data_IF_136665312781
#
_entry.id   IF_136665312781
#
_cell.length_a   1.000
_cell.length_b   1.000
_cell.length_c   1.000
_cell.angle_alpha   90.00
_cell.angle_beta   90.00
_cell.angle_gamma   90.00
#
_symmetry.space_group_name_H-M   'P 1'
#
loop_
_entity.id
_entity.type
_entity.pdbx_description
1 polymer ?
#
# COMPACT_ATOMS: atom_id res chain seq x y z
N UNK A 1 -6.16 10.61 14.34
CA UNK A 1 -6.60 9.71 13.03
C UNK A 1 -6.95 10.47 11.85
N UNK A 2 -6.44 10.79 10.73
CA UNK A 2 -6.50 10.93 9.56
C UNK A 2 -7.94 9.98 8.93
N UNK A 3 -8.40 11.14 8.17
CA UNK A 3 -9.93 10.55 7.69
C UNK A 3 -9.62 9.73 7.09
N UNK A 4 -8.88 9.10 5.93
CA UNK A 4 -8.23 8.17 5.21
C UNK A 4 -7.68 6.89 6.20
N UNK A 5 -6.85 7.34 7.05
CA UNK A 5 -6.53 5.89 7.63
C UNK A 5 -7.79 5.48 8.58
N UNK A 6 -8.87 6.33 9.08
CA UNK A 6 -9.99 5.51 9.89
C UNK A 6 -10.77 5.52 8.88
N UNK A 7 -11.09 5.78 7.46
CA UNK A 7 -11.59 4.59 6.41
C UNK A 7 -11.04 3.36 6.01
N UNK A 8 -9.53 3.34 6.56
CA UNK A 8 -8.76 1.69 6.19
C UNK A 8 -9.06 1.12 7.29
N UNK A 9 -9.27 1.43 8.50
CA UNK A 9 -9.88 0.70 9.22
C UNK A 9 -11.06 0.12 9.35
N UNK A 10 -11.86 1.19 9.11
CA UNK A 10 -13.08 0.60 8.79
C UNK A 10 -13.49 0.05 7.89
N UNK A 11 -13.15 -0.16 6.96
CA UNK A 11 -12.80 -0.91 5.39
C UNK A 11 -12.54 -2.39 6.06
N UNK A 12 -11.37 -2.43 7.06
CA UNK A 12 -10.88 -4.29 7.63
C UNK A 12 -12.07 -4.16 8.27
N UNK A 13 -12.50 -3.48 9.18
CA UNK A 13 -13.52 -4.28 9.77
C UNK A 13 -14.97 -4.77 8.89
N UNK A 14 -15.38 -4.00 7.94
CA UNK A 14 -16.88 -4.26 6.78
C UNK A 14 -16.23 -5.64 6.31
N UNK A 15 -14.58 -5.73 6.15
CA UNK A 15 -14.11 -6.94 5.69
C UNK A 15 -13.71 -8.28 6.20
N UNK A 16 -14.25 -8.09 7.72
CA UNK A 16 -13.42 -9.04 8.88
C UNK A 16 -12.42 -9.54 8.93
N UNK A 17 -11.28 -8.24 8.82
CA UNK A 17 -10.03 -8.39 8.78
C UNK A 17 -9.85 -7.81 10.23
N UNK A 18 -9.09 -9.20 11.07
CA UNK A 18 -8.30 -8.60 12.09
C UNK A 18 -7.41 -7.68 11.80
N UNK A 19 -7.29 -6.47 12.64
CA UNK A 19 -5.51 -5.46 12.55
C UNK A 19 -5.60 -5.22 14.37
N UNK A 20 -4.36 -5.95 14.15
CA UNK A 20 -3.65 -5.50 15.59
C UNK A 20 -2.39 -5.34 15.75
N UNK A 21 -2.80 -3.93 16.90
CA UNK A 21 -0.99 -3.33 17.25
C UNK A 21 -0.62 -3.93 17.81
N UNK A 22 1.10 -4.16 17.35
CA UNK A 22 1.61 -6.00 18.11
C UNK A 22 3.30 -4.71 17.55
N UNK A 23 3.88 -4.97 18.88
CA UNK A 23 5.37 -4.60 18.62
C UNK A 23 6.22 -5.39 17.53
N UNK A 24 6.96 -4.85 16.80
CA UNK A 24 7.53 -6.30 15.76
C UNK A 24 8.62 -5.98 16.04
N UNK A 25 10.12 -6.96 15.63
CA UNK A 25 11.57 -7.04 15.87
C UNK A 25 12.10 -7.04 14.08
N UNK A 26 11.58 -7.20 13.44
CA UNK A 26 11.54 -7.28 12.06
C UNK A 26 11.06 -6.58 10.63
N UNK A 27 10.22 -5.78 11.59
CA UNK A 27 8.85 -5.49 10.25
C UNK A 27 7.95 -4.19 10.65
N UNK A 28 7.27 -3.84 10.61
CA UNK A 28 6.73 -2.13 10.60
C UNK A 28 4.88 -2.72 10.42
N UNK A 29 4.84 -3.74 9.43
CA UNK A 29 3.56 -4.14 9.35
C UNK A 29 3.60 -5.47 8.69
N UNK A 30 2.21 -6.43 8.96
CA UNK A 30 2.82 -7.58 8.19
C UNK A 30 1.24 -8.37 8.34
N UNK A 31 0.79 -8.61 6.79
CA UNK A 31 -0.38 -9.42 6.61
C UNK A 31 -0.57 -11.10 6.75
N UNK A 32 -1.32 -11.95 7.15
CA UNK A 32 -1.33 -13.34 7.08
C UNK A 32 -2.77 -13.98 6.69
N UNK A 33 -2.55 -14.79 6.14
CA UNK A 33 -4.33 -15.55 5.59
C UNK A 33 -4.14 -16.59 7.37
N UNK A 34 -5.75 -16.64 7.66
CA UNK A 34 -5.99 -17.53 8.89
C UNK A 34 -6.72 -18.99 7.90
N UNK A 35 -6.58 -20.34 9.06
CA UNK A 35 -7.01 -21.36 9.03
C UNK A 35 -8.30 -21.12 8.67
N UNK A 36 -9.12 -20.44 8.64
CA UNK A 36 -10.60 -20.54 8.62
C UNK A 36 -11.23 -19.42 7.31
N UNK A 37 -10.12 -19.16 6.57
CA UNK A 37 -10.49 -18.40 5.17
C UNK A 37 -10.22 -16.58 5.64
N UNK A 38 -9.77 -16.13 7.05
CA UNK A 38 -10.26 -14.35 7.26
C UNK A 38 -9.21 -14.18 7.10
N UNK A 39 -8.91 -12.94 7.65
CA UNK A 39 -6.76 -12.71 7.33
C UNK A 39 -6.95 -11.84 8.26
N UNK A 40 -5.80 -11.74 8.74
CA UNK A 40 -5.20 -10.95 10.22
C UNK A 40 -4.08 -9.68 9.39
N UNK A 41 -3.91 -8.42 10.41
CA UNK A 41 -3.11 -7.62 10.17
C UNK A 41 -2.40 -7.36 11.60
N UNK A 42 -0.71 -7.43 11.33
CA UNK A 42 -0.35 -6.72 12.68
C UNK A 42 0.44 -5.16 12.22
N UNK A 43 0.08 -4.42 13.13
CA UNK A 43 0.73 -3.18 13.05
C UNK A 43 1.87 -2.74 14.01
N UNK A 44 2.84 -2.49 13.77
CA UNK A 44 3.42 -1.41 14.93
C UNK A 44 3.56 0.15 14.48
N UNK A 45 2.43 0.52 15.17
CA UNK A 45 2.67 2.38 15.10
C UNK A 45 3.67 2.87 15.37
N UNK A 46 4.40 2.28 16.33
CA UNK A 46 5.26 2.49 17.44
C UNK A 46 6.72 2.99 16.99
N UNK A 47 6.61 2.41 15.91
CA UNK A 47 8.29 2.57 14.81
C UNK A 47 7.90 3.24 13.36
N UNK A 48 6.72 3.87 13.46
CA UNK A 48 6.24 4.74 12.91
C UNK A 48 6.38 6.41 12.75
N UNK A 49 6.73 7.13 12.30
CA UNK A 49 6.90 8.61 12.43
C UNK A 49 5.95 9.42 12.25
N UNK A 50 4.91 8.64 11.11
CA UNK A 50 3.85 9.51 11.13
C UNK A 50 2.24 8.92 10.87
N UNK A 51 1.32 9.35 11.20
CA UNK A 51 -0.09 9.00 10.91
C UNK A 51 -0.15 8.63 9.17
N UNK A 52 0.68 8.94 8.23
CA UNK A 52 0.69 8.88 7.21
C UNK A 52 1.43 8.00 6.31
N UNK A 53 2.26 7.33 7.16
CA UNK A 53 3.28 5.67 7.19
C UNK A 53 2.72 4.88 7.25
N UNK A 54 1.90 5.50 8.71
CA UNK A 54 0.40 4.20 9.14
C UNK A 54 -0.28 4.05 8.04
N UNK A 55 -0.63 5.05 7.53
CA UNK A 55 -1.79 4.63 6.35
C UNK A 55 -1.38 4.20 5.13
N UNK A 56 -0.34 3.91 5.08
CA UNK A 56 0.31 3.49 3.59
C UNK A 56 0.27 2.25 4.20
N UNK A 57 0.98 1.92 5.25
CA UNK A 57 1.62 0.74 5.35
C UNK A 57 0.18 0.11 5.60
N UNK A 58 -1.05 0.38 6.00
CA UNK A 58 -2.27 -0.21 6.85
C UNK A 58 -2.93 -0.36 4.82
N UNK A 59 -2.86 0.50 4.09
CA UNK A 59 -2.84 -0.09 3.06
C UNK A 59 -2.70 -0.63 2.17
N UNK A 60 -1.52 -1.32 2.08
CA UNK A 60 -0.79 -2.11 1.45
C UNK A 60 -0.79 -3.37 2.50
N UNK A 61 -0.94 -3.29 3.61
CA UNK A 61 -1.44 -4.72 4.21
C UNK A 61 -2.69 -5.36 3.54
N UNK A 62 -3.66 -4.40 3.87
CA UNK A 62 -5.55 -4.47 3.41
C UNK A 62 -4.73 -5.15 1.59
N UNK A 63 -4.12 -4.39 0.73
CA UNK A 63 -3.80 -4.77 -0.28
C UNK A 63 -3.48 -6.42 -0.57
N UNK A 64 -2.74 -6.90 0.23
CA UNK A 64 -2.34 -8.30 0.30
C UNK A 64 -3.72 -9.32 0.64
N UNK A 65 -4.27 -8.61 1.61
CA UNK A 65 -5.98 -9.28 1.90
C UNK A 65 -7.02 -9.19 0.77
N UNK A 66 -7.06 -8.31 0.10
CA UNK A 66 -7.41 -8.47 -1.10
C UNK A 66 -7.73 -8.69 -2.20
N UNK A 67 -6.66 -9.08 -2.53
CA UNK A 67 -5.88 -9.51 -3.76
C UNK A 67 -5.51 -10.72 -3.44
N UNK A 68 -5.59 -11.35 -2.16
CA UNK A 68 -5.02 -12.53 -2.11
C UNK A 68 -3.39 -13.05 -2.18
N UNK A 69 -2.64 -11.71 -2.46
CA UNK A 69 -1.06 -11.60 -2.58
C UNK A 69 -0.40 -12.02 -1.43
N UNK A 70 0.00 -13.33 -1.17
CA UNK A 70 0.86 -13.64 -0.06
C UNK A 70 1.55 -14.42 -0.74
N UNK A 71 2.57 -14.88 -0.40
CA UNK A 71 4.19 -15.76 -0.64
C UNK A 71 4.56 -16.64 0.16
N UNK A 72 5.81 -17.76 -0.05
CA UNK A 72 6.39 -18.05 1.07
C UNK A 72 7.45 -17.48 1.31
N UNK A 73 7.83 -17.23 2.49
CA UNK A 73 9.40 -16.74 2.84
C UNK A 73 10.47 -17.39 1.75
N UNK A 74 10.34 -18.17 1.46
CA UNK A 74 11.41 -18.73 0.63
C UNK A 74 11.01 -18.56 -0.75
N UNK A 75 10.02 -18.02 -1.34
CA UNK A 75 9.65 -17.78 -2.92
C UNK A 75 10.82 -16.84 -3.44
N UNK A 76 11.22 -17.34 -4.48
CA UNK A 76 11.91 -16.37 -5.34
C UNK A 76 11.73 -14.40 -5.57
N UNK A 77 12.85 -13.93 -5.78
CA UNK A 77 12.38 -12.69 -5.75
C UNK A 77 11.53 -12.42 -6.24
N UNK A 78 11.32 -13.12 -7.71
CA UNK A 78 10.47 -12.27 -8.63
C UNK A 78 9.35 -12.45 -8.30
N UNK A 79 8.96 -13.25 -7.75
CA UNK A 79 7.58 -13.97 -7.06
C UNK A 79 6.95 -13.09 -5.80
N UNK A 80 7.87 -12.63 -5.17
CA UNK A 80 7.76 -11.81 -3.61
C UNK A 80 7.40 -10.54 -4.58
N UNK A 81 8.15 -10.05 -5.39
CA UNK A 81 8.24 -8.49 -6.06
C UNK A 81 6.54 -9.03 -6.69
N UNK A 82 5.70 -9.20 -7.49
CA UNK A 82 4.96 -9.18 -8.18
C UNK A 82 3.42 -9.42 -7.00
N UNK A 83 3.86 -10.28 -5.98
CA UNK A 83 2.57 -10.14 -4.81
C UNK A 83 3.05 -8.81 -3.96
N UNK A 84 4.04 -8.07 -4.04
CA UNK A 84 4.26 -6.85 -3.36
C UNK A 84 3.73 -5.57 -4.29
N UNK A 85 3.90 -6.01 -5.30
CA UNK A 85 3.30 -5.25 -6.51
C UNK A 85 1.76 -4.93 -6.57
N UNK A 86 1.43 -6.17 -6.44
CA UNK A 86 -0.27 -6.52 -6.25
C UNK A 86 -0.72 -5.66 -5.60
N UNK A 87 -0.47 -5.79 -4.15
CA UNK A 87 -0.59 -4.97 -2.62
C UNK A 87 -0.50 -3.53 -3.00
N UNK A 88 0.47 -3.15 -3.28
CA UNK A 88 0.61 -1.89 -4.10
C UNK A 88 0.02 -1.40 -4.86
N UNK A 89 -0.50 -1.98 -5.63
CA UNK A 89 -1.18 -1.32 -6.77
C UNK A 89 -3.00 -1.26 -6.09
N UNK A 90 -3.34 -2.08 -5.21
CA UNK A 90 -4.88 -1.86 -4.44
C UNK A 90 -4.63 -0.87 -3.77
N UNK A 91 -3.50 -0.82 -2.76
CA UNK A 91 -3.14 0.11 -1.76
C UNK A 91 -3.36 1.73 -2.94
N UNK A 92 -2.79 1.56 -3.95
CA UNK A 92 -3.11 2.93 -4.98
C UNK A 92 -4.45 3.13 -5.75
N UNK A 93 -4.80 2.71 -5.64
CA UNK A 93 -6.17 2.78 -6.16
C UNK A 93 -6.72 3.00 -5.00
N UNK A 94 -6.71 2.63 -3.87
CA UNK A 94 -7.53 3.33 -3.14
C UNK A 94 -7.42 4.10 -2.28
N UNK A 95 -6.34 5.06 -2.36
CA UNK A 95 -5.34 6.20 -1.37
C UNK A 95 -5.92 7.28 -2.96
N UNK A 96 -5.17 6.76 -3.79
CA UNK A 96 -4.61 8.00 -4.88
C UNK A 96 -5.85 7.14 -6.47
N UNK A 97 -7.19 7.33 -6.17
CA UNK A 97 -8.04 6.87 -7.60
C UNK A 97 -7.59 7.96 -8.73
N UNK A 98 -7.33 7.18 -9.60
CA UNK A 98 -7.16 7.65 -11.02
C UNK A 98 -7.67 9.20 -11.17
N UNK A 99 -8.77 8.84 -10.92
CA UNK A 99 -10.02 10.24 -11.49
C UNK A 99 -9.34 11.51 -10.44
N UNK A 100 -9.28 11.35 -9.19
CA UNK A 100 -8.95 12.28 -8.34
C UNK A 100 -7.65 13.27 -8.39
N UNK A 101 -6.25 12.08 -9.08
CA UNK A 101 -4.99 11.67 -9.26
C UNK A 101 -4.97 13.01 -11.04
N UNK A 102 -6.03 12.39 -11.60
CA UNK A 102 -5.79 13.45 -12.86
C UNK A 102 -6.39 14.67 -12.48
N UNK A 103 -7.52 14.95 -11.82
CA UNK A 103 -8.21 16.46 -10.69
C UNK A 103 -6.89 17.41 -10.19
N UNK A 104 -6.02 16.30 -9.83
CA UNK A 104 -4.90 16.88 -8.81
C UNK A 104 -4.22 18.04 -10.14
N UNK A 105 -3.21 16.90 -11.20
CA UNK A 105 -2.60 17.33 -12.26
C UNK A 105 -3.50 18.79 -12.68
N UNK A 106 -4.47 18.23 -13.04
CA UNK A 106 -5.50 19.79 -14.02
C UNK A 106 -5.35 20.92 -12.83
N UNK A 107 -5.07 20.66 -11.55
CA UNK A 107 -5.28 22.35 -10.83
C UNK A 107 -4.14 22.57 -10.58
N UNK A 108 -3.01 22.25 -11.27
CA UNK A 108 -1.58 22.27 -11.15
C UNK A 108 -0.41 21.94 -10.18
N UNK A 109 -1.30 21.11 -8.92
CA UNK A 109 -0.95 20.60 -8.16
C UNK A 109 0.25 19.15 -9.20
N UNK A 110 1.31 19.01 -9.23
CA UNK A 110 2.53 18.54 -10.21
C UNK A 110 3.64 18.09 -9.70
N UNK A 111 4.40 18.32 -8.27
CA UNK A 111 5.29 18.38 -7.74
C UNK A 111 5.06 17.34 -6.68
N UNK A 112 5.85 16.10 -6.86
CA UNK A 112 5.83 14.72 -6.54
C UNK A 112 5.22 15.59 -4.16
N UNK A 113 5.82 16.22 -3.42
CA UNK A 113 5.21 16.49 -2.16
C UNK A 113 4.08 17.36 -1.78
N UNK A 114 3.35 18.00 -3.05
CA UNK A 114 2.37 18.03 -2.89
C UNK A 114 1.63 17.26 -3.06
N UNK A 115 1.61 16.46 -4.21
CA UNK A 115 0.72 15.01 -4.58
C UNK A 115 0.81 14.89 -3.26
N UNK A 116 1.38 14.18 -2.54
CA UNK A 116 1.50 13.40 -1.57
C UNK A 116 1.00 13.52 -0.54
N UNK A 117 1.23 15.41 0.04
CA UNK A 117 0.40 16.24 0.65
C UNK A 117 -1.05 16.21 1.09
N UNK A 118 -1.51 16.21 -0.37
CA UNK A 118 -3.02 15.79 -1.36
C UNK A 118 -3.36 14.54 -0.49
N UNK A 119 -2.97 14.18 -1.22
CA UNK A 119 -3.20 12.60 -0.70
C UNK A 119 -3.18 11.74 0.43
N UNK A 120 -2.32 12.37 1.43
CA UNK A 120 -2.37 12.04 2.90
C UNK A 120 -1.17 10.73 2.74
N UNK A 121 -0.01 10.59 1.97
CA UNK A 121 0.52 9.14 1.30
C UNK A 121 2.18 9.87 1.51
N UNK A 122 2.61 9.38 1.68
CA UNK A 122 4.63 9.10 1.74
C UNK A 122 5.12 9.69 -0.04
N UNK A 123 6.12 10.62 0.04
CA UNK A 123 6.54 10.91 -0.65
C UNK A 123 6.91 9.42 -1.72
N UNK A 124 7.39 8.39 -1.30
CA UNK A 124 7.76 7.16 -1.75
C UNK A 124 6.69 6.39 -2.72
N UNK A 125 5.87 6.44 -1.87
CA UNK A 125 4.40 5.98 -2.07
C UNK A 125 3.65 6.59 -2.84
N UNK A 126 4.00 7.98 -3.18
CA UNK A 126 3.09 9.05 -4.60
C UNK A 126 3.81 8.74 -5.65
N UNK A 127 5.25 8.68 -5.41
CA UNK A 127 6.29 8.22 -6.61
C UNK A 127 5.53 6.46 -7.18
N UNK A 128 5.31 5.72 -6.67
CA UNK A 128 4.73 4.52 -7.45
C UNK A 128 3.46 4.57 -7.93
N UNK A 129 2.70 5.58 -7.15
CA UNK A 129 1.39 6.02 -7.75
C UNK A 129 1.68 6.64 -9.28
N UNK A 130 2.34 7.59 -9.16
CA UNK A 130 2.63 8.83 -10.45
C UNK A 130 3.33 7.20 -11.24
N UNK A 131 4.32 6.66 -11.06
CA UNK A 131 4.53 5.71 -12.11
C UNK A 131 3.91 4.52 -12.26
N UNK A 132 2.53 4.18 -12.02
CA UNK A 132 1.48 3.16 -11.96
C UNK A 132 0.62 4.26 -13.15
N UNK A 133 0.35 5.12 -12.90
CA UNK A 133 -0.41 5.97 -13.81
C UNK A 133 -0.01 6.31 -15.10
N UNK A 134 1.72 6.65 -14.90
CA UNK A 134 2.08 6.98 -16.18
C UNK A 134 2.53 5.72 -17.18
N UNK A 135 2.83 4.57 -16.57
CA UNK A 135 3.26 3.84 -17.36
C UNK A 135 2.35 2.46 -17.33
N UNK A 136 1.69 2.55 -16.73
CA UNK A 136 0.45 1.25 -16.34
C UNK A 136 1.01 0.23 -15.74
N UNK A 137 2.16 0.53 -15.05
CA UNK A 137 3.06 -0.51 -14.39
C UNK A 137 3.68 0.19 -13.41
N UNK A 138 4.62 -0.54 -12.52
CA UNK A 138 5.75 -0.16 -11.39
C UNK A 138 7.04 -0.41 -11.86
N UNK A 139 7.58 1.15 -12.17
CA UNK A 139 8.84 0.90 -12.78
C UNK A 139 9.65 -0.48 -12.51
N UNK A 140 9.78 -0.93 -11.13
CA UNK A 140 10.70 -1.89 -11.15
C UNK A 140 10.34 -3.14 -12.24
N UNK A 141 8.74 -3.13 -12.15
CA UNK A 141 8.39 -3.91 -13.15
C UNK A 141 8.84 -3.77 -14.76
N UNK A 142 9.01 -2.70 -15.18
CA UNK A 142 9.29 -2.36 -16.48
C UNK A 142 10.84 -2.65 -16.68
N UNK A 143 12.00 -1.86 -15.59
CA UNK A 143 13.02 -2.25 -15.82
C UNK A 143 13.61 -3.45 -16.29
N UNK A 144 12.84 -4.49 -15.29
CA UNK A 144 13.81 -5.40 -14.66
C UNK A 144 13.93 -6.44 -16.46
N UNK A 145 13.12 -6.70 -17.74
CA UNK A 145 14.04 -6.95 -18.59
C UNK A 145 15.40 -6.32 -19.58
N UNK A 146 15.17 -5.12 -19.34
CA UNK A 146 16.00 -4.40 -19.42
C UNK A 146 17.06 -4.88 -19.01
N UNK A 147 17.28 -4.61 -17.70
CA UNK A 147 18.53 -5.27 -16.83
C UNK A 147 18.72 -6.61 -17.06
N UNK A 148 18.23 -7.78 -17.04
CA UNK A 148 18.30 -8.92 -17.16
C UNK A 148 19.00 -9.09 -18.17
#
# INVERSE_FOLDING_TARGET
>A
MTSNLLSLYRFAEQQDIDVDWVSMTRATSLSVPLPDGRYAIAIDPWKMDSLTMETVCLAHELGHCETGSFYNQYAVCDIRKKHENRADKWAIRRLIPRDQYETALADGCTELSDLANRFGVTPEFMEKAVCLYTYGNLAIESYRPILG
#
